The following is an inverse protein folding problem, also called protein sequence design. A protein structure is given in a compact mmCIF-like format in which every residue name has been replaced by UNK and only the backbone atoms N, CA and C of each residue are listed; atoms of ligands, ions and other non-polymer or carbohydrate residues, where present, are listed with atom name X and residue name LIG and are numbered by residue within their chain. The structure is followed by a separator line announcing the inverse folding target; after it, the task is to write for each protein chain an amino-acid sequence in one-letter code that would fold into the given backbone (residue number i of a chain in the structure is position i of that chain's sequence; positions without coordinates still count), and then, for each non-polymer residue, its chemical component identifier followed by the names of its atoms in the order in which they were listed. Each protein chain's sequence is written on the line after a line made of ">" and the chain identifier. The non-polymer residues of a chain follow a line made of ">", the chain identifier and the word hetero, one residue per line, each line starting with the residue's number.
data_IF_285301991232
#
_entry.id   IF_285301991232
#
_cell.length_a   1.000
_cell.length_b   1.000
_cell.length_c   1.000
_cell.angle_alpha   90.00
_cell.angle_beta   90.00
_cell.angle_gamma   90.00
#
_symmetry.space_group_name_H-M   'P 1'
#
loop_
_entity.id
_entity.type
_entity.pdbx_description
1 polymer ?
#
# COMPACT_ATOMS: atom_id res chain seq x y z
N UNK A 1 -10.50 -24.61 39.06
CA UNK A 1 -9.43 -24.81 38.69
C UNK A 1 -8.47 -25.67 39.27
N UNK A 2 -7.94 -26.50 38.49
CA UNK A 2 -6.63 -27.23 38.44
C UNK A 2 -5.65 -27.14 37.45
N UNK A 3 -4.43 -27.00 38.07
CA UNK A 3 -3.31 -26.01 37.46
C UNK A 3 -2.57 -26.71 36.36
N UNK A 4 -1.66 -26.47 35.71
CA UNK A 4 -0.58 -26.44 35.04
C UNK A 4 0.66 -27.51 35.15
N UNK A 5 1.36 -27.64 34.28
CA UNK A 5 2.30 -28.50 34.82
C UNK A 5 3.61 -27.89 33.99
N UNK A 6 4.61 -26.84 34.96
CA UNK A 6 6.07 -27.46 34.33
C UNK A 6 6.55 -26.68 33.15
N UNK A 7 6.81 -25.14 32.74
CA UNK A 7 7.93 -25.26 32.20
C UNK A 7 9.24 -25.93 32.18
N UNK A 8 10.12 -26.25 31.18
CA UNK A 8 11.54 -27.07 31.46
C UNK A 8 12.52 -25.64 30.62
N UNK A 9 13.38 -25.66 31.30
CA UNK A 9 14.64 -24.94 30.64
C UNK A 9 15.12 -25.86 29.34
N UNK A 10 15.73 -25.82 28.10
CA UNK A 10 16.81 -25.82 27.76
C UNK A 10 18.11 -24.90 27.58
N UNK A 11 18.99 -25.43 28.18
CA UNK A 11 20.41 -24.97 28.35
C UNK A 11 21.09 -24.79 27.09
N UNK A 12 21.63 -23.98 26.42
CA UNK A 12 22.67 -23.31 25.91
C UNK A 12 23.81 -24.11 26.59
N UNK A 13 24.43 -25.33 25.54
CA UNK A 13 26.02 -25.73 25.71
C UNK A 13 26.17 -25.96 24.12
N UNK A 14 27.03 -25.35 23.43
CA UNK A 14 28.02 -26.01 22.03
C UNK A 14 29.79 -25.94 22.12
N UNK A 15 30.37 -26.47 22.82
CA UNK A 15 31.58 -25.78 22.98
C UNK A 15 32.65 -25.36 21.33
N UNK A 16 33.58 -24.64 21.99
CA UNK A 16 34.99 -24.88 21.14
C UNK A 16 36.01 -25.80 21.43
N UNK A 17 36.36 -25.87 19.96
CA UNK A 17 37.51 -26.52 19.87
C UNK A 17 38.58 -25.76 18.57
N UNK A 18 39.64 -25.68 18.90
CA UNK A 18 40.49 -24.50 18.22
C UNK A 18 41.89 -25.61 17.73
N UNK A 19 42.06 -25.66 16.52
CA UNK A 19 43.97 -25.18 16.29
C UNK A 19 44.32 -24.83 14.40
N UNK A 20 44.79 -24.12 14.19
CA UNK A 20 46.18 -23.21 15.17
C UNK A 20 47.15 -22.46 14.29
N UNK A 21 48.11 -22.01 14.72
CA UNK A 21 49.43 -21.54 14.43
C UNK A 21 49.21 -20.59 13.31
N UNK A 22 49.95 -19.38 13.69
CA UNK A 22 50.83 -18.21 12.70
C UNK A 22 51.79 -18.62 12.79
N UNK A 23 52.93 -17.58 12.79
CA UNK A 23 52.97 -15.99 12.84
C UNK A 23 52.72 -15.32 12.06
N UNK A 24 53.69 -14.34 11.97
CA UNK A 24 54.31 -13.17 12.97
C UNK A 24 54.15 -11.93 12.39
N UNK A 25 54.55 -10.61 13.15
CA UNK A 25 54.55 -9.30 12.71
C UNK A 25 55.97 -8.58 13.38
N UNK A 26 56.55 -7.57 12.69
CA UNK A 26 57.49 -6.39 13.31
C UNK A 26 56.92 -4.85 12.63
N UNK A 27 56.53 -3.84 13.18
CA UNK A 27 57.15 -2.98 13.81
C UNK A 27 58.09 -2.01 12.46
N UNK A 28 57.69 -0.77 12.71
CA UNK A 28 57.20 0.52 13.98
C UNK A 28 58.34 1.61 13.52
N UNK A 29 57.82 2.84 14.22
CA UNK A 29 58.47 3.83 13.94
C UNK A 29 58.62 4.87 13.20
N UNK A 30 58.86 6.42 13.06
CA UNK A 30 59.30 6.90 13.71
C UNK A 30 58.70 8.64 12.79
N UNK A 31 58.27 9.49 13.67
CA UNK A 31 57.97 10.91 12.70
C UNK A 31 58.58 11.95 13.32
N UNK A 32 58.33 13.03 12.80
CA UNK A 32 59.09 14.73 12.75
C UNK A 32 60.25 14.73 12.34
N UNK A 33 60.86 16.18 12.14
CA UNK A 33 59.74 17.78 12.09
C UNK A 33 60.69 18.65 11.51
N UNK A 34 59.58 19.68 11.12
CA UNK A 34 60.44 21.41 10.50
C UNK A 34 61.61 21.67 10.68
N UNK A 35 61.58 22.46 9.49
CA UNK A 35 62.04 23.79 9.70
C UNK A 35 61.63 24.87 8.44
N UNK A 36 61.95 26.50 8.35
CA UNK A 36 60.80 26.77 7.60
C UNK A 36 62.16 27.87 7.23
N UNK A 37 61.22 29.20 6.32
CA UNK A 37 62.24 30.78 5.65
C UNK A 37 62.53 30.34 4.23
N UNK A 38 62.46 31.54 3.56
CA UNK A 38 61.92 32.69 3.62
C UNK A 38 62.03 32.97 2.10
N UNK A 39 61.18 34.17 1.47
CA UNK A 39 61.28 34.73 0.35
C UNK A 39 59.69 35.21 -0.51
N UNK A 40 59.07 36.43 -0.09
CA UNK A 40 58.14 37.05 -0.20
C UNK A 40 58.08 37.58 -2.10
N UNK A 41 56.46 37.65 -2.26
CA UNK A 41 56.04 38.99 -2.71
C UNK A 41 56.41 38.50 -4.81
N UNK A 42 55.43 38.73 -5.61
CA UNK A 42 54.68 40.28 -5.98
C UNK A 42 53.76 39.44 -6.77
N UNK A 43 52.43 40.20 -6.64
CA UNK A 43 51.19 40.54 -7.46
C UNK A 43 50.02 39.15 -7.52
N UNK A 44 49.13 39.24 -5.89
CA UNK A 44 48.25 38.68 -6.16
C UNK A 44 46.36 40.15 -7.09
N UNK A 45 46.59 39.36 -7.99
CA UNK A 45 45.45 40.06 -8.84
C UNK A 45 44.05 39.51 -8.70
N UNK A 46 43.42 39.56 -8.03
CA UNK A 46 41.80 38.50 -7.43
C UNK A 46 40.79 38.92 -8.77
N UNK A 47 40.58 37.86 -9.27
CA UNK A 47 39.66 38.00 -10.68
C UNK A 47 38.51 38.63 -10.15
N UNK A 48 37.74 39.63 -10.84
CA UNK A 48 36.68 40.32 -10.23
C UNK A 48 35.38 39.17 -10.39
N UNK A 49 34.96 38.91 -9.50
CA UNK A 49 33.69 38.32 -9.67
C UNK A 49 32.35 38.61 -10.70
N UNK A 50 32.82 38.10 -12.28
CA UNK A 50 31.43 38.54 -12.49
C UNK A 50 29.79 37.87 -12.67
N UNK A 51 28.89 38.39 -12.38
CA UNK A 51 27.49 37.89 -11.71
C UNK A 51 27.25 36.85 -12.23
N UNK A 52 27.18 35.33 -12.01
CA UNK A 52 26.52 34.39 -13.05
C UNK A 52 24.98 34.43 -12.75
N UNK A 53 24.61 35.15 -13.71
CA UNK A 53 23.34 35.22 -14.33
C UNK A 53 22.69 33.82 -14.08
N UNK A 54 21.50 33.29 -13.39
CA UNK A 54 21.28 31.64 -13.88
C UNK A 54 20.94 31.48 -15.33
N UNK A 55 21.18 30.36 -15.66
CA UNK A 55 20.23 30.19 -16.77
C UNK A 55 18.82 29.50 -16.82
N UNK A 56 18.51 29.83 -17.89
CA UNK A 56 16.78 29.99 -17.34
C UNK A 56 16.60 28.69 -16.86
N UNK A 57 16.16 28.14 -15.94
CA UNK A 57 15.55 26.41 -16.12
C UNK A 57 14.15 26.18 -16.81
N UNK A 58 14.95 25.31 -17.89
CA UNK A 58 14.02 24.87 -19.31
C UNK A 58 12.54 24.43 -18.28
N UNK A 59 11.35 24.79 -18.57
CA UNK A 59 10.17 24.34 -18.00
C UNK A 59 9.88 23.02 -18.25
N UNK A 60 10.13 21.99 -17.01
CA UNK A 60 10.06 20.23 -17.43
C UNK A 60 8.81 20.10 -18.03
N UNK A 61 9.22 19.18 -19.37
CA UNK A 61 8.11 18.88 -20.18
C UNK A 61 7.27 18.26 -19.64
N UNK A 62 5.99 18.11 -19.68
CA UNK A 62 5.02 17.14 -19.20
C UNK A 62 5.13 16.22 -19.07
N UNK A 63 5.43 15.31 -18.33
CA UNK A 63 5.69 13.66 -17.98
C UNK A 63 4.27 12.86 -18.29
N UNK A 64 3.51 12.81 -19.94
CA UNK A 64 2.44 12.17 -19.95
C UNK A 64 2.94 10.07 -19.98
N UNK A 65 2.38 9.90 -18.79
CA UNK A 65 2.24 8.25 -18.48
C UNK A 65 1.58 7.56 -19.37
N UNK A 66 2.01 6.79 -20.57
CA UNK A 66 1.73 6.53 -21.33
C UNK A 66 1.22 4.98 -20.31
N UNK A 67 0.09 4.52 -20.38
CA UNK A 67 -0.02 3.79 -19.39
C UNK A 67 -0.55 2.41 -20.45
N UNK A 68 1.07 1.80 -19.92
CA UNK A 68 0.91 0.38 -21.12
C UNK A 68 -0.46 -0.42 -21.29
N UNK A 69 -0.89 -1.43 -22.26
CA UNK A 69 -2.12 -2.31 -22.92
C UNK A 69 -2.10 -3.22 -21.75
N UNK A 70 -0.55 -3.83 -20.83
CA UNK A 70 -1.08 -4.43 -19.32
C UNK A 70 -1.60 -3.84 -18.45
N UNK A 71 -1.59 -2.80 -18.16
CA UNK A 71 -2.14 -2.01 -17.23
C UNK A 71 -3.79 -1.40 -17.48
N UNK A 72 -3.96 -1.20 -18.63
CA UNK A 72 -4.93 -1.00 -19.31
C UNK A 72 -5.82 -2.01 -18.87
N UNK A 73 -5.67 -3.05 -19.42
CA UNK A 73 -5.82 -4.44 -19.07
C UNK A 73 -6.41 -4.97 -17.63
N UNK A 74 -5.39 -4.71 -17.05
CA UNK A 74 -5.57 -5.23 -15.46
C UNK A 74 -6.46 -4.32 -15.11
N UNK A 75 -6.77 -2.57 -15.10
CA UNK A 75 -7.44 -2.06 -14.60
C UNK A 75 -8.99 -2.61 -15.29
N UNK A 76 -9.01 -2.77 -17.15
CA UNK A 76 -10.59 -3.56 -17.12
C UNK A 76 -11.08 -4.77 -16.38
N UNK A 77 -9.91 -5.55 -16.40
CA UNK A 77 -10.34 -7.12 -15.67
C UNK A 77 -10.38 -6.97 -14.34
N UNK A 78 -9.89 -5.91 -13.28
CA UNK A 78 -10.70 -5.69 -12.26
C UNK A 78 -11.85 -4.88 -12.24
N UNK A 79 -12.45 -3.88 -12.87
CA UNK A 79 -13.64 -3.11 -12.89
C UNK A 79 -14.42 -4.56 -13.46
N UNK A 80 -13.88 -5.68 -14.04
CA UNK A 80 -14.88 -6.78 -14.65
C UNK A 80 -14.76 -7.86 -12.79
N UNK A 81 -14.31 -8.06 -12.43
CA UNK A 81 -14.28 -8.73 -11.11
C UNK A 81 -15.06 -7.90 -10.47
N UNK A 82 -14.93 -6.75 -10.19
CA UNK A 82 -15.65 -5.83 -8.77
C UNK A 82 -17.07 -5.29 -9.23
N UNK A 83 -17.41 -5.79 -10.88
CA UNK A 83 -18.72 -5.93 -11.21
C UNK A 83 -19.87 -6.60 -11.15
N UNK A 84 -18.68 -8.08 -10.82
CA UNK A 84 -19.21 -9.27 -10.97
C UNK A 84 -19.56 -9.60 -12.63
N UNK A 85 -18.80 -8.77 -13.65
CA UNK A 85 -18.77 -9.63 -14.82
C UNK A 85 -17.88 -10.86 -15.00
N UNK A 86 -16.92 -11.08 -14.11
CA UNK A 86 -15.93 -12.52 -13.83
C UNK A 86 -16.89 -12.70 -12.93
N UNK A 87 -17.74 -14.05 -12.98
CA UNK A 87 -17.92 -14.71 -11.79
C UNK A 87 -17.15 -16.00 -10.81
N UNK A 88 -17.36 -15.42 -9.38
CA UNK A 88 -16.68 -16.42 -8.50
C UNK A 88 -16.42 -17.77 -8.76
N UNK A 89 -15.32 -18.33 -8.70
CA UNK A 89 -15.43 -20.00 -8.94
C UNK A 89 -15.54 -20.36 -10.55
N UNK A 90 -15.69 -19.24 -11.36
CA UNK A 90 -15.98 -19.47 -12.82
C UNK A 90 -13.83 -19.41 -13.74
N UNK A 91 -13.82 -19.99 -14.50
CA UNK A 91 -12.15 -20.17 -15.26
C UNK A 91 -12.58 -19.63 -16.73
N UNK A 92 -11.45 -18.90 -16.57
CA UNK A 92 -11.45 -17.89 -17.60
C UNK A 92 -10.12 -17.97 -18.47
N UNK A 93 -10.13 -18.17 -19.76
CA UNK A 93 -8.64 -18.37 -20.23
C UNK A 93 -8.02 -16.79 -20.86
N UNK A 94 -7.15 -16.87 -20.45
CA UNK A 94 -6.45 -15.18 -21.36
C UNK A 94 -6.45 -15.30 -22.88
N UNK A 95 -6.77 -16.63 -23.82
CA UNK A 95 -7.32 -16.27 -25.08
C UNK A 95 -8.34 -15.45 -25.46
N UNK A 96 -9.03 -16.21 -24.59
CA UNK A 96 -10.92 -15.62 -24.44
C UNK A 96 -11.30 -14.29 -23.99
N UNK A 97 -10.79 -13.94 -23.17
CA UNK A 97 -10.32 -12.71 -22.60
C UNK A 97 -9.53 -11.32 -23.53
N UNK A 98 -8.76 -12.04 -24.17
CA UNK A 98 -7.77 -11.28 -25.24
C UNK A 98 -8.85 -11.05 -26.18
N UNK A 99 -9.77 -12.24 -26.80
CA UNK A 99 -10.76 -11.93 -27.59
C UNK A 99 -11.60 -10.41 -27.54
N UNK A 100 -12.58 -10.99 -26.30
CA UNK A 100 -12.93 -9.68 -25.38
C UNK A 100 -12.47 -8.25 -25.65
N UNK A 101 -10.91 -8.35 -25.57
CA UNK A 101 -10.81 -6.83 -24.72
C UNK A 101 -10.32 -6.16 -26.17
N UNK A 102 -10.16 -7.35 -27.45
CA UNK A 102 -9.50 -6.58 -28.75
C UNK A 102 -7.81 -6.89 -28.69
N UNK A 103 -7.31 -7.58 -27.75
CA UNK A 103 -5.87 -7.58 -27.87
C UNK A 103 -5.27 -9.16 -27.49
N UNK A 104 -3.86 -9.57 -28.02
CA UNK A 104 -4.04 -10.64 -27.83
C UNK A 104 -3.01 -11.57 -26.87
N UNK A 105 -3.39 -12.52 -26.45
CA UNK A 105 -3.89 -13.20 -24.96
C UNK A 105 -2.25 -12.97 -24.17
N UNK A 106 -1.03 -12.20 -24.29
CA UNK A 106 0.15 -12.50 -24.04
C UNK A 106 0.03 -11.47 -22.76
N UNK A 107 -0.67 -9.99 -22.87
CA UNK A 107 -0.72 -9.05 -22.19
C UNK A 107 -2.27 -9.32 -20.89
N UNK A 108 -3.05 -10.16 -21.45
CA UNK A 108 -3.99 -10.80 -20.76
C UNK A 108 -3.66 -11.66 -19.81
N UNK A 109 -2.63 -12.29 -20.20
CA UNK A 109 -1.54 -13.69 -19.05
C UNK A 109 -1.22 -12.97 -17.95
N UNK A 110 -0.33 -12.08 -18.21
CA UNK A 110 0.37 -10.97 -17.76
C UNK A 110 -0.56 -10.18 -16.58
N UNK A 111 -1.39 -9.28 -16.92
CA UNK A 111 -2.43 -9.47 -16.19
C UNK A 111 -2.98 -10.27 -15.26
N UNK A 112 -3.49 -11.29 -15.82
CA UNK A 112 -4.57 -11.87 -14.86
C UNK A 112 -3.14 -13.34 -13.78
N UNK A 113 -1.87 -12.85 -14.51
CA UNK A 113 -1.25 -13.31 -13.12
C UNK A 113 -0.82 -12.18 -12.27
N UNK A 114 -0.68 -11.48 -12.36
CA UNK A 114 -0.78 -10.08 -11.81
C UNK A 114 -1.86 -10.22 -10.30
N UNK A 115 -3.39 -10.55 -10.71
CA UNK A 115 -4.46 -10.85 -9.85
C UNK A 115 -4.59 -12.29 -9.21
N UNK A 116 -3.46 -13.18 -9.52
CA UNK A 116 -3.21 -14.19 -9.35
C UNK A 116 -2.18 -13.79 -8.08
N UNK A 117 -1.26 -13.17 -8.04
CA UNK A 117 -0.31 -12.61 -7.25
C UNK A 117 -1.26 -11.77 -5.89
N UNK A 118 -2.36 -10.98 -6.07
CA UNK A 118 -3.49 -10.41 -5.86
C UNK A 118 -4.17 -11.51 -4.98
N UNK A 119 -4.27 -12.59 -5.07
CA UNK A 119 -5.10 -13.56 -4.44
C UNK A 119 -6.69 -13.25 -4.99
N UNK A 120 -6.98 -12.07 -6.41
CA UNK A 120 -8.13 -12.38 -6.82
C UNK A 120 -8.81 -13.28 -8.11
N UNK A 121 -7.47 -14.14 -8.44
CA UNK A 121 -7.67 -15.30 -9.29
C UNK A 121 -6.95 -16.48 -8.73
N UNK A 122 -7.05 -17.34 -9.18
CA UNK A 122 -5.97 -18.43 -8.99
C UNK A 122 -5.65 -19.68 -10.85
N UNK A 123 -4.96 -19.95 -10.48
CA UNK A 123 -3.73 -20.34 -11.66
C UNK A 123 -4.10 -21.96 -11.51
N UNK A 124 -5.31 -22.38 -12.38
CA UNK A 124 -5.29 -22.97 -13.20
C UNK A 124 -4.61 -24.01 -13.99
N UNK A 125 -3.89 -25.09 -14.26
CA UNK A 125 -2.93 -25.50 -14.92
C UNK A 125 -3.64 -26.10 -16.30
N UNK A 126 -3.38 -25.36 -17.69
CA UNK A 126 -3.90 -25.88 -19.27
C UNK A 126 -5.11 -25.16 -19.25
N UNK A 127 -5.94 -24.73 -18.02
CA UNK A 127 -7.16 -23.86 -18.30
C UNK A 127 -7.41 -23.01 -18.36
N UNK A 128 -6.44 -22.17 -17.40
CA UNK A 128 -6.42 -20.51 -17.85
C UNK A 128 -6.64 -20.38 -16.20
N UNK A 129 -7.66 -19.15 -15.76
CA UNK A 129 -7.65 -18.55 -14.06
C UNK A 129 -8.78 -18.59 -13.80
N UNK A 130 -9.23 -19.40 -12.64
CA UNK A 130 -10.50 -19.04 -11.91
C UNK A 130 -10.64 -18.02 -10.94
N UNK A 131 -11.65 -17.44 -11.17
CA UNK A 131 -12.13 -16.23 -9.89
C UNK A 131 -11.88 -16.49 -8.37
N UNK A 132 -11.32 -15.87 -7.50
CA UNK A 132 -11.59 -16.78 -6.31
C UNK A 132 -12.71 -16.19 -5.64
N UNK A 133 -13.31 -17.38 -4.22
CA UNK A 133 -14.65 -17.20 -3.98
C UNK A 133 -14.29 -16.84 -2.68
N UNK A 134 -14.72 -15.62 -2.37
CA UNK A 134 -14.92 -15.32 -0.78
C UNK A 134 -15.79 -15.79 -0.20
N UNK A 135 -15.94 -16.46 1.12
CA UNK A 135 -16.79 -16.92 2.32
C UNK A 135 -17.36 -15.60 2.95
N UNK A 136 -18.33 -14.79 3.58
CA UNK A 136 -18.84 -14.23 4.56
C UNK A 136 -17.70 -14.54 5.87
N UNK A 137 -17.71 -15.72 6.04
CA UNK A 137 -16.50 -16.08 6.74
C UNK A 137 -14.85 -14.78 6.96
N UNK A 138 -14.56 -15.58 5.42
CA UNK A 138 -12.90 -15.08 5.10
C UNK A 138 -12.89 -13.81 5.34
N UNK A 139 -14.29 -12.79 4.65
CA UNK A 139 -14.07 -11.61 4.81
C UNK A 139 -14.38 -11.20 6.44
N UNK A 140 -15.07 -11.86 6.88
CA UNK A 140 -15.09 -11.09 8.58
C UNK A 140 -13.86 -11.52 9.16
N UNK A 141 -13.01 -12.83 8.59
CA UNK A 141 -11.56 -12.88 9.59
C UNK A 141 -10.27 -11.66 8.74
N UNK A 142 -10.86 -11.21 7.34
CA UNK A 142 -9.96 -10.24 7.23
C UNK A 142 -10.31 -8.87 7.70
N UNK A 143 -11.09 -8.88 8.21
CA UNK A 143 -12.20 -7.68 8.48
C UNK A 143 -11.07 -7.38 10.63
N UNK A 144 -11.44 -8.18 10.97
CA UNK A 144 -10.55 -8.39 12.04
C UNK A 144 -9.21 -8.24 12.19
N UNK A 145 -8.64 -8.71 11.20
CA UNK A 145 -7.47 -8.67 10.80
C UNK A 145 -6.49 -6.97 10.77
N UNK A 146 -7.76 -6.86 9.50
CA UNK A 146 -7.60 -5.38 9.43
C UNK A 146 -7.82 -3.87 10.43
N UNK A 147 -8.83 -4.31 11.29
CA UNK A 147 -9.30 -3.56 12.74
C UNK A 147 -7.58 -3.49 13.57
N UNK A 148 -7.45 -4.64 14.15
CA UNK A 148 -5.93 -4.93 14.45
C UNK A 148 -4.87 -4.38 13.86
N UNK A 149 -4.82 -4.04 12.82
CA UNK A 149 -3.46 -3.51 12.15
C UNK A 149 -3.53 -1.87 11.72
N UNK A 150 -4.93 -1.66 12.03
CA UNK A 150 -5.09 -0.19 10.66
C UNK A 150 -5.36 0.62 12.61
N UNK A 151 -6.19 0.20 12.76
CA UNK A 151 -7.10 1.14 14.08
C UNK A 151 -5.52 1.40 15.25
N UNK A 152 -5.18 0.81 15.40
CA UNK A 152 -3.54 1.35 16.24
C UNK A 152 -3.08 2.19 15.70
N UNK A 153 -2.45 2.11 14.18
CA UNK A 153 -2.05 3.10 13.45
C UNK A 153 -2.62 4.76 13.55
N UNK A 154 -4.26 4.48 13.09
CA UNK A 154 -4.85 6.14 13.44
C UNK A 154 -4.93 6.53 14.32
N UNK A 155 -4.85 6.07 15.59
CA UNK A 155 -4.62 6.27 16.74
C UNK A 155 -4.12 6.70 17.05
N UNK A 156 -2.62 6.25 16.79
CA UNK A 156 -1.35 6.69 17.26
C UNK A 156 -0.91 7.88 16.38
N UNK A 157 -1.28 7.87 14.83
CA UNK A 157 -1.34 9.35 13.74
C UNK A 157 -2.20 10.36 14.40
N UNK A 158 -3.40 10.04 14.72
CA UNK A 158 -4.23 11.52 15.31
C UNK A 158 -3.13 12.55 16.85
N UNK A 159 -2.70 11.37 17.34
CA UNK A 159 -1.52 12.14 18.44
C UNK A 159 -0.44 12.59 18.00
N UNK A 160 -0.10 12.79 16.50
CA UNK A 160 1.14 12.90 16.31
C UNK A 160 1.30 14.11 14.59
N UNK A 161 0.28 13.89 14.07
CA UNK A 161 -0.08 14.71 13.09
C UNK A 161 -0.74 15.84 12.92
N UNK A 162 -0.51 16.88 12.71
CA UNK A 162 -1.21 18.02 12.64
C UNK A 162 -2.43 18.25 11.94
N UNK A 163 -2.94 19.23 12.45
CA UNK A 163 -4.76 18.83 11.84
C UNK A 163 -4.45 19.67 10.28
N UNK A 164 -3.60 20.40 9.46
CA UNK A 164 -3.69 20.70 8.79
C UNK A 164 -3.08 19.39 7.44
N UNK A 165 -1.87 18.66 7.79
CA UNK A 165 -1.76 16.81 7.47
C UNK A 165 -2.96 16.38 6.92
N UNK A 166 -4.28 16.06 7.89
CA UNK A 166 -5.19 15.41 7.74
C UNK A 166 -6.33 16.47 6.57
N UNK A 167 -6.23 18.06 6.59
CA UNK A 167 -7.03 18.57 5.78
C UNK A 167 -6.30 18.31 4.14
N UNK A 168 -4.90 18.20 3.71
CA UNK A 168 -4.79 17.27 2.91
C UNK A 168 -4.58 16.35 2.44
N UNK A 169 -5.84 15.49 2.95
CA UNK A 169 -6.22 13.78 2.93
C UNK A 169 -7.63 14.52 1.71
N UNK A 170 -8.38 15.51 2.46
CA UNK A 170 -9.69 15.72 1.86
C UNK A 170 -10.14 15.28 0.53
N UNK A 171 -9.23 15.79 -0.13
CA UNK A 171 -9.66 15.39 -1.56
C UNK A 171 -10.15 13.78 -2.28
N UNK A 172 -9.14 13.09 -1.49
CA UNK A 172 -9.09 11.44 -1.48
C UNK A 172 -10.72 11.35 -0.28
N UNK A 173 -11.19 11.60 0.51
CA UNK A 173 -12.43 11.32 0.89
C UNK A 173 -12.96 11.79 0.01
N UNK A 174 -13.60 13.01 -0.51
CA UNK A 174 -14.46 13.75 -1.09
C UNK A 174 -14.54 12.67 -2.45
N UNK A 175 -13.36 12.29 -3.42
CA UNK A 175 -13.36 11.28 -4.07
C UNK A 175 -13.69 9.90 -3.64
N UNK A 176 -14.08 9.63 -2.62
CA UNK A 176 -14.99 8.27 -2.49
C UNK A 176 -16.15 8.81 -1.89
N UNK A 177 -16.68 9.62 -1.91
CA UNK A 177 -18.43 9.64 -1.83
C UNK A 177 -18.38 10.35 -3.45
N UNK A 178 -17.38 10.97 -4.11
CA UNK A 178 -18.08 10.88 -5.35
C UNK A 178 -18.17 9.97 -6.68
N UNK A 179 -16.95 9.19 -5.63
CA UNK A 179 -17.13 7.36 -6.59
C UNK A 179 -18.17 6.48 -5.77
N UNK A 180 -18.61 6.37 -4.87
CA UNK A 180 -19.87 6.35 -3.85
C UNK A 180 -21.33 6.38 -4.91
N UNK A 181 -21.20 7.45 -5.47
CA UNK A 181 -22.37 8.16 -5.94
C UNK A 181 -22.41 7.38 -7.21
N UNK A 182 -21.68 6.95 -7.80
CA UNK A 182 -22.03 6.32 -9.10
C UNK A 182 -22.29 4.85 -8.98
N UNK A 183 -22.21 4.24 -7.55
CA UNK A 183 -22.97 2.66 -7.56
C UNK A 183 -22.07 2.03 -7.74
N UNK A 184 -20.98 2.59 -8.78
CA UNK A 184 -19.73 1.22 -9.17
C UNK A 184 -18.85 1.26 -8.23
N UNK A 185 -19.18 -0.30 -7.62
CA UNK A 185 -18.14 -0.42 -6.68
C UNK A 185 -16.50 -1.09 -6.64
N UNK A 186 -16.29 -1.10 -8.59
CA UNK A 186 -14.94 -1.12 -9.04
C UNK A 186 -14.44 0.41 -9.02
N UNK A 187 -14.61 1.50 -9.19
CA UNK A 187 -14.61 2.63 -8.61
C UNK A 187 -14.76 3.25 -7.46
N UNK A 188 -15.50 2.74 -6.62
CA UNK A 188 -14.94 2.87 -5.22
C UNK A 188 -14.41 2.21 -4.86
N UNK A 189 -13.99 0.82 -4.53
CA UNK A 189 -12.68 0.23 -3.96
C UNK A 189 -11.20 0.95 -4.42
N UNK A 190 -11.13 1.61 -6.05
CA UNK A 190 -10.16 2.56 -5.93
C UNK A 190 -9.94 3.70 -5.25
N UNK A 191 -10.90 4.07 -5.29
CA UNK A 191 -11.00 5.53 -4.16
C UNK A 191 -10.91 5.35 -2.63
N UNK A 192 -11.30 4.37 -2.30
CA UNK A 192 -11.32 3.46 -0.96
C UNK A 192 -9.75 3.15 -0.22
N UNK A 193 -9.69 2.52 -1.21
CA UNK A 193 -8.29 1.83 -0.99
C UNK A 193 -7.14 2.97 -1.77
N UNK A 194 -7.29 4.14 -2.28
CA UNK A 194 -6.79 5.43 -1.94
C UNK A 194 -6.72 6.04 -1.03
N UNK A 195 -7.81 6.58 -0.21
CA UNK A 195 -8.06 7.22 0.68
C UNK A 195 -7.24 5.96 1.94
N UNK A 196 -7.17 5.27 2.28
CA UNK A 196 -6.71 4.51 3.29
C UNK A 196 -5.29 4.45 3.18
N UNK A 197 -5.02 4.32 1.89
CA UNK A 197 -3.49 4.63 1.69
C UNK A 197 -2.72 5.66 1.86
N UNK A 198 -3.30 6.99 1.55
CA UNK A 198 -3.35 8.29 2.22
C UNK A 198 -2.87 8.43 3.40
N UNK A 199 -4.03 8.30 4.14
CA UNK A 199 -4.65 8.21 6.18
C UNK A 199 -2.51 6.77 6.15
N UNK A 200 -3.16 5.89 6.33
CA UNK A 200 -1.48 4.94 6.07
C UNK A 200 0.00 5.43 6.53
N UNK A 201 -0.60 6.33 4.70
CA UNK A 201 1.17 6.59 4.34
C UNK A 201 2.18 8.03 5.10
N UNK A 202 0.87 8.46 6.22
CA UNK A 202 1.23 9.51 7.21
C UNK A 202 2.30 8.84 8.33
N UNK A 203 1.71 7.30 8.28
CA UNK A 203 3.04 6.60 9.26
C UNK A 203 4.63 6.25 8.68
N UNK A 204 4.82 6.88 7.48
CA UNK A 204 6.51 6.17 6.76
C UNK A 204 6.59 4.98 6.37
N UNK A 205 5.47 4.13 6.89
CA UNK A 205 5.97 2.44 7.02
C UNK A 205 5.16 2.05 5.61
N UNK A 206 6.30 1.49 5.20
CA UNK A 206 5.79 1.00 4.02
C UNK A 206 5.86 -0.43 3.81
N UNK A 207 6.13 -1.13 5.05
CA UNK A 207 5.72 -2.49 5.12
C UNK A 207 4.44 -2.40 5.37
N UNK A 208 4.02 -1.65 6.11
CA UNK A 208 2.37 -1.42 6.76
C UNK A 208 1.59 -0.70 5.78
N UNK A 209 1.93 -0.44 5.04
CA UNK A 209 1.26 -0.18 3.74
C UNK A 209 1.05 -1.18 2.40
N UNK A 210 2.25 -1.88 2.30
CA UNK A 210 1.74 -3.41 1.60
C UNK A 210 1.31 -4.37 1.91
N UNK A 211 1.00 -4.74 3.14
CA UNK A 211 0.24 -5.39 4.12
C UNK A 211 -1.30 -4.97 4.52
N UNK A 212 -1.69 -3.78 4.05
CA UNK A 212 -2.70 -3.46 4.55
C UNK A 212 -3.59 -3.06 2.97
N UNK A 213 -2.89 -2.29 2.07
CA UNK A 213 -3.33 -2.27 0.72
C UNK A 213 -3.69 -3.83 0.34
N UNK A 214 -3.00 -4.71 0.24
CA UNK A 214 -3.18 -6.02 0.30
C UNK A 214 -4.61 -7.03 0.87
N UNK A 215 -4.84 -6.49 2.30
CA UNK A 215 -5.57 -6.63 3.07
C UNK A 215 -7.25 -5.81 2.29
N UNK A 216 -6.73 -4.72 1.96
CA UNK A 216 -8.18 -4.28 1.81
C UNK A 216 -8.26 -4.50 0.07
N UNK A 217 -7.54 -4.54 -0.74
CA UNK A 217 -8.10 -5.24 -1.52
C UNK A 217 -8.59 -7.20 -2.00
N UNK A 218 -8.27 -7.69 -0.74
CA UNK A 218 -8.76 -8.86 -0.36
C UNK A 218 -10.24 -8.71 0.01
N UNK A 219 -10.69 -7.83 0.54
CA UNK A 219 -11.70 -7.21 1.44
C UNK A 219 -12.73 -7.00 0.13
N UNK A 220 -12.20 -6.53 -0.71
CA UNK A 220 -12.91 -5.80 -1.98
C UNK A 220 -13.57 -7.08 -2.81
N UNK A 221 -13.40 -8.08 -2.96
CA UNK A 221 -13.13 -9.44 -3.95
C UNK A 221 -14.75 -9.74 -3.80
N UNK A 222 -15.62 -9.58 -4.31
CA UNK A 222 -17.03 -9.90 -4.57
C UNK A 222 -17.58 -11.12 -3.38
N UNK A 223 -18.00 -11.11 -2.65
CA UNK A 223 -19.29 -12.44 -2.12
C UNK A 223 -19.82 -13.67 -3.35
N UNK A 224 -19.38 -14.60 -3.30
CA UNK A 224 -19.42 -15.40 -4.46
C UNK A 224 -21.18 -15.69 -4.35
N UNK A 225 -21.58 -15.64 -5.99
CA UNK A 225 -22.98 -16.00 -6.35
C UNK A 225 -23.71 -16.30 -5.17
N UNK A 226 -24.85 -15.29 -4.82
CA UNK A 226 -25.55 -15.10 -3.78
C UNK A 226 -26.11 -13.94 -3.14
N UNK A 227 -25.32 -13.09 -3.75
CA UNK A 227 -25.71 -11.46 -3.19
C UNK A 227 -25.51 -10.74 -4.46
N UNK A 228 -25.81 -11.22 -6.01
CA UNK A 228 -26.40 -10.28 -7.16
C UNK A 228 -27.38 -9.90 -7.26
N UNK A 229 -28.31 -10.07 -6.04
CA UNK A 229 -29.67 -9.79 -6.67
C UNK A 229 -29.83 -8.43 -6.33
N UNK A 230 -28.92 -7.68 -5.10
CA UNK A 230 -29.10 -6.42 -5.21
C UNK A 230 -28.21 -5.50 -5.57
N UNK A 231 -27.63 -5.30 -7.16
CA UNK A 231 -27.23 -4.70 -7.95
C UNK A 231 -28.24 -3.27 -7.90
N UNK A 232 -29.10 -2.75 -6.81
CA UNK A 232 -29.94 -2.40 -6.98
C UNK A 232 -29.36 -1.05 -6.02
N UNK A 233 -30.88 -0.01 -5.17
CA UNK A 233 -30.30 1.08 -4.59
C UNK A 233 -29.58 0.89 -3.24
N UNK A 234 -30.10 -0.10 -2.89
CA UNK A 234 -29.27 -0.64 -1.30
C UNK A 234 -27.66 -0.50 -1.81
N UNK A 235 -26.83 -1.68 -2.43
CA UNK A 235 -25.67 -1.56 -2.76
C UNK A 235 -25.19 0.45 -2.88
N UNK A 236 -25.88 0.89 -3.19
CA UNK A 236 -25.03 2.45 -3.67
C UNK A 236 -25.38 3.39 -2.53
N UNK A 237 -26.47 3.06 -1.56
CA UNK A 237 -26.63 3.45 -0.13
C UNK A 237 -25.73 2.84 0.65
N UNK A 238 -25.23 1.61 0.70
CA UNK A 238 -23.90 1.00 1.59
C UNK A 238 -22.86 1.90 1.59
N UNK A 239 -22.42 1.85 0.20
CA UNK A 239 -20.80 2.57 -0.41
C UNK A 239 -20.84 4.32 -0.04
N UNK A 240 -22.81 5.12 -0.41
CA UNK A 240 -22.53 6.40 0.48
C UNK A 240 -22.43 6.30 1.71
N UNK A 241 -23.01 5.49 3.00
CA UNK A 241 -22.68 5.57 4.01
C UNK A 241 -21.64 5.13 4.49
N UNK A 242 -20.56 4.56 3.99
CA UNK A 242 -19.34 3.96 4.03
C UNK A 242 -18.27 4.99 3.60
N UNK A 243 -18.66 6.02 2.70
CA UNK A 243 -17.54 6.62 1.99
C UNK A 243 -17.69 8.80 3.36
N UNK A 244 -19.24 8.38 3.62
CA UNK A 244 -19.10 9.07 4.93
C UNK A 244 -18.66 9.01 6.19
N UNK A 245 -18.21 8.28 6.40
CA UNK A 245 -17.15 7.66 7.32
C UNK A 245 -16.05 8.28 7.29
N UNK A 246 -15.60 7.98 6.25
CA UNK A 246 -14.19 8.66 5.66
C UNK A 246 -14.09 10.12 5.86
N UNK A 247 -14.95 10.86 5.25
CA UNK A 247 -15.59 12.37 5.56
C UNK A 247 -15.48 12.44 7.28
N UNK A 248 -16.07 11.72 8.05
CA UNK A 248 -16.40 12.06 9.27
C UNK A 248 -15.28 11.68 10.39
N UNK A 249 -14.33 11.18 9.57
CA UNK A 249 -13.63 10.69 10.45
C UNK A 249 -12.23 11.31 10.06
N UNK A 250 -11.81 12.18 9.18
CA UNK A 250 -10.95 13.47 9.25
C UNK A 250 -11.50 14.50 9.32
N UNK A 251 -12.89 14.90 9.47
CA UNK A 251 -13.82 16.14 10.08
C UNK A 251 -12.92 15.96 11.62
N UNK A 252 -13.35 14.74 12.43
CA UNK A 252 -12.87 14.22 13.65
C UNK A 252 -11.21 14.57 13.87
N UNK A 253 -10.37 13.93 13.10
CA UNK A 253 -8.86 14.10 13.09
C UNK A 253 -8.34 15.81 13.08
N UNK A 254 -9.16 16.44 12.06
CA UNK A 254 -9.01 18.06 12.02
C UNK A 254 -9.54 18.66 13.37
N UNK A 255 -10.61 18.23 13.85
CA UNK A 255 -10.63 18.87 15.24
C UNK A 255 -10.13 18.26 16.44
N UNK A 256 -9.01 17.82 15.99
CA UNK A 256 -8.28 16.25 17.39
C UNK A 256 -8.89 16.37 18.51
N UNK A 257 -10.37 15.41 17.85
CA UNK A 257 -11.72 14.82 18.60
C UNK A 257 -11.15 13.25 18.77
N UNK A 258 -9.94 12.98 19.13
CA UNK A 258 -10.07 11.55 19.70
C UNK A 258 -10.52 10.64 20.37
N UNK A 259 -11.55 11.10 20.90
CA UNK A 259 -12.78 9.84 21.26
C UNK A 259 -13.72 9.89 20.22
N UNK A 260 -13.99 11.01 19.23
CA UNK A 260 -15.27 10.54 17.97
C UNK A 260 -14.39 9.73 17.05
N UNK A 261 -12.96 10.22 16.67
CA UNK A 261 -12.03 9.38 15.74
C UNK A 261 -11.80 8.24 16.29
N UNK A 262 -11.91 7.43 17.90
CA UNK A 262 -11.65 6.25 17.99
C UNK A 262 -12.86 5.46 18.02
N UNK A 263 -14.29 5.72 17.93
CA UNK A 263 -15.62 5.40 17.64
C UNK A 263 -15.43 5.12 16.33
N UNK A 264 -15.33 6.48 15.14
CA UNK A 264 -15.38 6.10 13.88
C UNK A 264 -14.14 4.95 13.02
N UNK A 265 -12.88 4.68 13.66
CA UNK A 265 -12.28 4.03 13.53
C UNK A 265 -12.62 2.46 13.62
N UNK A 266 -13.20 2.29 14.84
CA UNK A 266 -13.23 1.19 15.03
C UNK A 266 -14.66 0.56 14.89
N UNK A 267 -15.83 1.65 14.56
CA UNK A 267 -16.62 1.44 13.55
C UNK A 267 -16.01 0.79 12.42
N UNK A 268 -15.64 1.55 11.29
CA UNK A 268 -15.20 1.65 10.00
C UNK A 268 -14.92 0.77 9.86
N UNK A 269 -13.42 -0.09 10.49
CA UNK A 269 -12.99 -1.59 10.25
C UNK A 269 -13.46 -2.51 11.03
N UNK A 270 -14.61 -2.24 12.05
CA UNK A 270 -15.35 -3.45 12.58
C UNK A 270 -16.38 -3.67 12.04
N UNK A 271 -17.49 -3.10 11.36
CA UNK A 271 -18.23 -2.97 10.36
C UNK A 271 -19.34 -4.41 9.57
N UNK A 272 -18.02 -5.00 8.95
CA UNK A 272 -18.43 -6.52 8.71
C UNK A 272 -18.97 -7.39 9.42
N UNK A 273 -19.34 -7.61 10.20
CA UNK A 273 -19.88 -8.67 10.88
C UNK A 273 -21.57 -8.87 10.82
#
# INVERSE_FOLDING_TARGET
>A
MPAQPGVADVDRERGITADGAGPAAVRGDTGGVTDAARGEHTHSETPIPLPRTPLPRTPERPVLQRSSVRGQILDALRAALAGGELTPGEVYSAPALGERFGVSATPVREAMQQLAIEGAVEVVPNRGFRVVRRGARELAELAEVRALLQVPVVMRLARTVSADRWGELRPLADETARAASTGCRATYGDADRAFHRGVLGLAGNEQLLQIADDLHRRTQLPLGVGHLGDVGSGGRVELMADAAEHIALLDALMAEDLEAACCLVEKHFGAMG
#
